data_IF_996020828094
#
_entry.id   IF_996020828094
#
_cell.length_a   1.000
_cell.length_b   1.000
_cell.length_c   1.000
_cell.angle_alpha   90.00
_cell.angle_beta   90.00
_cell.angle_gamma   90.00
#
_symmetry.space_group_name_H-M   'P 1'
#
loop_
_entity.id
_entity.type
_entity.pdbx_description
1 polymer ?
#
# COMPACT_ATOMS: atom_id res chain seq x y z
N UNK A 1 -58.60 7.67 14.03
CA UNK A 1 -58.08 8.16 11.95
C UNK A 1 -57.03 8.46 11.92
N UNK A 2 -56.00 7.29 12.10
CA UNK A 2 -54.68 8.20 11.92
C UNK A 2 -54.49 8.95 10.50
N UNK A 3 -54.21 10.21 10.57
CA UNK A 3 -54.35 11.22 9.28
C UNK A 3 -53.76 11.15 8.47
N UNK A 4 -53.77 11.19 7.54
CA UNK A 4 -53.22 10.66 6.03
C UNK A 4 -52.71 11.62 5.56
N UNK A 5 -52.48 12.65 5.89
CA UNK A 5 -51.82 13.84 5.52
C UNK A 5 -50.68 13.64 6.26
N UNK A 6 -50.38 13.54 7.86
CA UNK A 6 -49.48 13.65 8.64
C UNK A 6 -48.33 12.35 8.14
N UNK A 7 -49.33 11.36 7.44
CA UNK A 7 -48.38 10.07 6.96
C UNK A 7 -47.46 10.63 5.71
N UNK A 8 -48.03 11.65 4.50
CA UNK A 8 -47.66 12.31 3.08
C UNK A 8 -46.52 12.98 4.00
N UNK A 9 -46.48 13.73 4.75
CA UNK A 9 -45.63 14.64 5.04
C UNK A 9 -43.63 13.90 5.51
N UNK A 10 -44.84 12.98 6.53
CA UNK A 10 -43.23 12.00 6.85
C UNK A 10 -42.94 11.21 5.98
N UNK A 11 -43.76 10.55 4.86
CA UNK A 11 -42.51 9.88 3.82
C UNK A 11 -41.98 10.94 2.79
N UNK A 12 -42.51 12.65 2.88
CA UNK A 12 -41.80 12.67 2.38
C UNK A 12 -40.43 13.89 2.59
N UNK A 13 -40.57 13.73 3.78
CA UNK A 13 -38.91 14.38 4.50
C UNK A 13 -38.53 12.99 4.50
N UNK A 14 -38.85 11.64 4.57
CA UNK A 14 -37.47 10.64 4.44
C UNK A 14 -36.90 10.69 2.82
N UNK A 15 -38.23 10.81 2.48
CA UNK A 15 -37.38 10.82 0.66
C UNK A 15 -36.62 12.05 0.43
N UNK A 16 -36.67 13.32 1.01
CA UNK A 16 -35.72 13.98 0.77
C UNK A 16 -34.58 14.01 1.53
N UNK A 17 -34.47 13.42 2.89
CA UNK A 17 -33.48 12.92 3.54
C UNK A 17 -32.66 11.69 2.83
N UNK A 18 -33.03 10.86 1.77
CA UNK A 18 -32.55 9.77 1.02
C UNK A 18 -31.92 10.49 0.11
N UNK A 19 -32.66 11.72 -0.68
CA UNK A 19 -32.31 12.15 -2.00
C UNK A 19 -30.85 12.94 -2.01
N UNK A 20 -30.90 13.66 -0.37
CA UNK A 20 -29.98 14.25 -0.25
C UNK A 20 -28.56 13.57 0.74
N UNK A 21 -28.54 12.40 0.81
CA UNK A 21 -27.70 11.83 1.18
C UNK A 21 -27.16 10.71 0.14
N UNK A 22 -27.59 10.68 -1.18
CA UNK A 22 -27.14 10.11 -1.82
C UNK A 22 -26.35 11.20 -2.98
N UNK A 23 -26.65 12.31 -2.75
CA UNK A 23 -25.75 13.23 -3.77
C UNK A 23 -24.95 13.56 -2.89
N UNK A 24 -24.37 13.79 -1.94
CA UNK A 24 -23.30 14.38 -0.69
C UNK A 24 -22.37 13.80 -0.26
N UNK A 25 -21.81 12.47 -1.03
CA UNK A 25 -20.99 11.66 -0.74
C UNK A 25 -20.19 11.91 -2.14
N UNK A 26 -19.00 13.12 -2.38
CA UNK A 26 -18.23 12.64 -2.90
C UNK A 26 -17.59 11.65 -2.05
N UNK A 27 -17.37 10.26 -3.06
CA UNK A 27 -16.78 8.71 -2.44
C UNK A 27 -15.13 9.62 -2.74
N UNK A 28 -14.91 10.18 -1.96
CA UNK A 28 -13.45 10.48 -1.47
C UNK A 28 -12.76 8.85 -1.10
N UNK A 29 -13.01 8.33 -2.49
CA UNK A 29 -12.17 6.89 -2.41
C UNK A 29 -10.92 7.06 -1.91
N UNK A 30 -10.25 7.01 -0.81
CA UNK A 30 -9.48 7.75 0.16
C UNK A 30 -7.84 7.49 -0.77
N UNK A 31 -7.26 8.43 -1.34
CA UNK A 31 -6.60 8.73 -1.74
C UNK A 31 -5.84 8.27 -0.78
N UNK A 32 -5.03 7.27 -0.47
CA UNK A 32 -4.32 6.07 0.59
C UNK A 32 -2.82 6.80 -0.16
N UNK A 33 -2.00 8.00 0.01
CA UNK A 33 -0.66 8.48 0.07
C UNK A 33 0.43 6.67 0.26
N UNK A 34 0.10 6.31 -1.25
CA UNK A 34 0.74 4.90 -1.53
C UNK A 34 1.78 5.21 -1.02
N UNK A 35 2.66 3.48 -0.54
CA UNK A 35 3.89 3.35 -0.21
C UNK A 35 4.53 4.13 -1.53
N UNK A 36 5.80 5.36 -1.13
CA UNK A 36 6.63 5.57 -2.25
C UNK A 36 7.21 4.92 -2.88
N UNK A 37 7.35 5.06 -4.63
CA UNK A 37 8.86 4.75 -5.19
C UNK A 37 9.68 5.55 -4.79
N UNK A 38 10.85 5.16 -4.18
CA UNK A 38 11.96 6.20 -4.39
C UNK A 38 12.61 5.33 -5.08
N UNK A 39 13.29 5.73 -6.41
CA UNK A 39 14.31 5.68 -7.80
C UNK A 39 15.20 4.87 -6.87
N UNK A 40 16.53 5.67 -6.23
CA UNK A 40 17.47 5.01 -5.87
C UNK A 40 17.22 3.71 -5.00
N UNK A 41 16.24 3.33 -4.31
CA UNK A 41 16.00 2.42 -4.02
C UNK A 41 15.46 1.07 -4.12
N UNK A 42 14.55 1.20 -5.75
CA UNK A 42 14.34 0.58 -6.44
C UNK A 42 15.50 0.24 -7.32
N UNK A 43 16.23 1.36 -7.30
CA UNK A 43 17.95 1.13 -8.81
C UNK A 43 18.90 -0.02 -7.60
N UNK A 44 18.92 -0.14 -6.17
CA UNK A 44 19.52 -0.78 -5.29
C UNK A 44 18.58 -2.41 -5.61
N UNK A 45 17.49 -2.24 -5.46
CA UNK A 45 16.67 -3.56 -5.19
C UNK A 45 17.34 -4.76 -6.48
N UNK A 46 17.47 -4.03 -7.28
CA UNK A 46 17.65 -4.26 -8.96
C UNK A 46 19.23 -4.80 -9.22
N UNK A 47 19.84 -4.05 -8.62
CA UNK A 47 21.15 -4.31 -8.27
C UNK A 47 21.11 -5.40 -7.27
N UNK A 48 20.68 -5.41 -6.41
CA UNK A 48 20.55 -6.93 -5.80
C UNK A 48 19.98 -8.36 -6.21
N UNK A 49 19.22 -8.24 -6.84
CA UNK A 49 18.76 -8.92 -7.63
C UNK A 49 19.93 -9.62 -9.08
N UNK A 50 20.12 -8.68 -9.69
CA UNK A 50 20.97 -9.09 -10.18
C UNK A 50 22.67 -9.89 -10.09
N UNK A 51 23.34 -9.24 -8.17
CA UNK A 51 24.34 -9.51 -7.89
C UNK A 51 23.57 -11.40 -7.09
N UNK A 52 22.51 -11.38 -6.75
CA UNK A 52 22.08 -12.93 -6.43
C UNK A 52 22.18 -13.86 -7.31
N UNK A 53 21.35 -13.55 -8.47
CA UNK A 53 21.39 -14.29 -9.88
C UNK A 53 22.79 -15.03 -10.59
N UNK A 54 23.66 -13.32 -10.22
CA UNK A 54 25.32 -14.33 -10.47
C UNK A 54 26.03 -15.05 -9.29
N UNK A 55 25.34 -15.46 -8.01
CA UNK A 55 25.75 -15.99 -6.85
C UNK A 55 26.98 -14.92 -6.29
N UNK A 56 26.07 -13.33 -6.55
CA UNK A 56 27.55 -12.83 -5.81
C UNK A 56 26.68 -12.49 -4.38
N UNK A 57 26.64 -13.46 -3.30
CA UNK A 57 25.44 -13.47 -2.54
C UNK A 57 25.83 -12.19 -1.31
N UNK A 58 27.54 -11.95 -1.53
CA UNK A 58 27.74 -11.00 -0.01
C UNK A 58 27.20 -9.51 -0.35
N UNK A 59 27.71 -9.09 -1.69
CA UNK A 59 27.07 -7.97 -2.78
C UNK A 59 25.64 -8.17 -2.98
N UNK A 60 24.90 -9.03 -3.02
CA UNK A 60 23.74 -8.81 -3.13
C UNK A 60 22.75 -8.62 -1.37
N UNK A 61 23.67 -9.02 -0.33
CA UNK A 61 22.84 -9.04 0.57
C UNK A 61 22.99 -7.62 0.98
N UNK A 62 24.30 -6.93 1.09
CA UNK A 62 25.05 -5.14 0.82
C UNK A 62 23.67 -4.92 0.20
N UNK A 63 23.41 -4.99 -0.93
CA UNK A 63 22.34 -3.98 -1.75
C UNK A 63 21.29 -3.93 -0.93
N UNK A 64 20.73 -5.23 -0.32
CA UNK A 64 19.32 -5.41 -0.08
C UNK A 64 19.72 -4.93 1.74
N UNK A 65 20.24 -4.54 2.02
CA UNK A 65 20.39 -4.10 3.19
C UNK A 65 20.23 -2.33 3.32
N UNK A 66 20.82 -1.85 2.15
CA UNK A 66 20.71 -0.55 2.05
C UNK A 66 19.61 -0.15 1.75
N UNK A 67 18.99 -1.12 0.77
CA UNK A 67 17.30 -0.67 0.54
C UNK A 67 16.34 -0.44 1.87
N UNK A 68 17.17 -1.11 3.25
CA UNK A 68 16.19 -0.69 4.42
C UNK A 68 16.71 0.44 4.73
N UNK A 69 18.15 1.38 5.03
CA UNK A 69 18.12 2.35 4.82
C UNK A 69 17.14 3.57 4.67
N UNK A 70 16.10 3.40 3.47
CA UNK A 70 15.71 4.29 3.04
C UNK A 70 14.22 4.05 3.76
N UNK A 71 13.57 5.59 3.78
CA UNK A 71 11.89 5.30 4.45
C UNK A 71 11.03 3.99 4.03
N UNK A 72 10.06 3.94 4.33
CA UNK A 72 9.27 2.76 4.01
C UNK A 72 9.26 3.02 2.46
N UNK A 73 9.36 1.82 1.97
CA UNK A 73 8.97 2.14 0.37
C UNK A 73 8.60 0.59 -0.10
N UNK A 74 7.85 0.37 -1.49
CA UNK A 74 7.62 -0.48 -2.10
C UNK A 74 8.29 -1.76 -2.36
N UNK A 75 10.07 -1.68 -1.89
CA UNK A 75 10.70 -2.69 -2.01
C UNK A 75 10.96 -3.46 -0.86
N UNK A 76 11.06 -2.34 0.62
CA UNK A 76 11.49 -3.00 1.91
C UNK A 76 11.15 -4.17 2.26
N UNK A 77 9.90 -4.44 1.94
CA UNK A 77 9.90 -5.87 2.16
C UNK A 77 10.23 -7.21 1.38
N UNK A 78 10.29 -6.72 0.37
CA UNK A 78 11.44 -7.44 -0.68
C UNK A 78 12.55 -7.87 -0.69
N UNK A 79 13.22 -6.36 -0.73
CA UNK A 79 14.83 -6.36 0.10
C UNK A 79 15.09 -6.97 1.18
N UNK A 80 13.79 -7.34 2.46
CA UNK A 80 14.50 -7.83 3.55
C UNK A 80 14.39 -9.14 3.05
N UNK A 81 13.35 -9.89 2.28
CA UNK A 81 13.54 -11.36 2.24
C UNK A 81 14.48 -11.63 1.25
N UNK A 82 14.97 -11.13 0.01
CA UNK A 82 15.54 -11.51 -0.34
C UNK A 82 17.09 -11.37 -0.19
N UNK A 83 17.51 -10.51 1.13
CA UNK A 83 18.24 -10.29 1.94
C UNK A 83 19.06 -11.16 3.01
N UNK A 84 17.71 -12.16 3.77
CA UNK A 84 17.50 -13.20 4.22
C UNK A 84 17.56 -14.60 3.43
N UNK A 85 17.27 -14.70 2.18
CA UNK A 85 17.85 -15.49 1.16
C UNK A 85 19.23 -15.49 0.77
N UNK A 86 20.22 -13.97 0.55
CA UNK A 86 21.51 -14.31 0.38
C UNK A 86 22.17 -14.46 1.64
N UNK A 87 21.59 -14.21 3.13
CA UNK A 87 22.27 -14.79 4.22
C UNK A 87 22.49 -16.32 4.24
N UNK A 88 21.39 -16.72 3.81
CA UNK A 88 21.24 -18.34 3.57
C UNK A 88 22.03 -19.15 2.81
N UNK A 89 22.49 -17.94 1.56
CA UNK A 89 22.93 -18.83 0.55
C UNK A 89 24.57 -18.11 0.95
N UNK A 90 25.04 -17.78 2.18
CA UNK A 90 25.95 -17.47 2.95
C UNK A 90 26.41 -18.71 3.74
N UNK A 91 25.15 -19.14 4.34
CA UNK A 91 25.73 -19.83 5.09
C UNK A 91 25.38 -19.04 6.65
N UNK A 92 25.21 -17.49 6.80
CA UNK A 92 25.10 -16.41 7.94
C UNK A 92 23.55 -16.56 8.52
N UNK A 93 23.19 -17.38 9.52
CA UNK A 93 21.83 -17.52 9.71
C UNK A 93 21.56 -17.15 11.10
#
# INVERSE_FOLDING_TARGET
MVNRRSKMVGGLVIVLVVVAGLVATPGHAQEQEGIPKIPDAELLFEEGIAAFERGQYNTAYERFRLVSEYKLNRKTTAALLMGGKALIRLGRY
#
